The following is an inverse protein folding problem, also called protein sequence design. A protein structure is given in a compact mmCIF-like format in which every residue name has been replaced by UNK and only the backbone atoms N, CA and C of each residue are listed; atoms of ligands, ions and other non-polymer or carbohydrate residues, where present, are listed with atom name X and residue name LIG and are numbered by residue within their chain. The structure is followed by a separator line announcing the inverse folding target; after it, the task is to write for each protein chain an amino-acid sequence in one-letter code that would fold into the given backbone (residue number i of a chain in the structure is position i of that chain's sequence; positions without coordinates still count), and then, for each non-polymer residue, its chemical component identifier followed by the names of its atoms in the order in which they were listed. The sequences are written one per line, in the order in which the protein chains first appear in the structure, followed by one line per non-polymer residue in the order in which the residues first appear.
data_IF_362743173415
#
_entry.id   IF_362743173415
#
_cell.length_a   1.000
_cell.length_b   1.000
_cell.length_c   1.000
_cell.angle_alpha   90.00
_cell.angle_beta   90.00
_cell.angle_gamma   90.00
#
_symmetry.space_group_name_H-M   'P 1'
#
loop_
_entity.id
_entity.type
_entity.pdbx_description
1 polymer ?
#
# COMPACT_ATOMS: atom_id res chain seq x y z
N UNK A 1 -4.01 5.66 -11.01
CA UNK A 1 -3.50 4.96 -9.20
C UNK A 1 -2.09 6.43 -9.82
N UNK A 2 -1.58 6.91 -8.30
CA UNK A 2 -0.39 7.27 -8.33
C UNK A 2 0.01 7.40 -6.51
N UNK A 3 0.71 7.00 -6.62
CA UNK A 3 1.83 6.81 -5.22
C UNK A 3 1.96 8.00 -4.78
N UNK A 4 1.92 8.70 -3.69
CA UNK A 4 1.83 9.45 -2.78
C UNK A 4 3.40 9.25 -1.74
N UNK A 5 4.06 10.55 -1.53
CA UNK A 5 4.99 10.51 -0.89
C UNK A 5 4.93 11.33 0.48
N UNK A 6 5.10 10.81 1.39
CA UNK A 6 4.85 11.35 3.16
C UNK A 6 6.41 11.04 3.15
N UNK A 7 7.02 12.54 4.00
CA UNK A 7 8.19 12.21 5.05
C UNK A 7 7.40 12.77 6.25
N UNK A 8 7.97 11.81 7.17
CA UNK A 8 7.71 11.07 8.33
C UNK A 8 8.43 12.07 9.10
N UNK A 9 8.22 13.10 10.10
CA UNK A 9 9.06 13.77 10.61
C UNK A 9 9.45 13.19 11.54
N UNK A 10 10.90 13.48 12.51
CA UNK A 10 11.50 13.20 13.44
C UNK A 10 10.94 12.26 14.34
N UNK A 11 11.24 10.68 14.76
CA UNK A 11 10.71 10.08 16.22
C UNK A 11 8.95 9.48 15.75
N UNK A 12 8.25 10.21 14.41
CA UNK A 12 7.41 9.65 14.29
C UNK A 12 7.49 8.31 13.20
N UNK A 13 7.17 7.09 13.77
CA UNK A 13 7.12 5.85 12.91
C UNK A 13 5.95 5.46 12.45
N UNK A 14 5.24 5.14 11.63
CA UNK A 14 4.10 4.40 11.11
C UNK A 14 3.75 3.10 11.80
N UNK A 15 2.53 2.82 12.01
CA UNK A 15 2.77 2.08 13.15
C UNK A 15 2.02 0.90 11.88
N UNK A 16 3.27 0.03 12.29
CA UNK A 16 3.67 -0.95 11.10
C UNK A 16 3.06 -2.56 11.88
N UNK A 17 2.68 -2.20 12.98
CA UNK A 17 1.91 -3.89 14.10
C UNK A 17 1.12 -4.30 13.57
N UNK A 18 0.18 -3.66 12.70
CA UNK A 18 -0.94 -4.58 11.86
C UNK A 18 -0.71 -5.19 11.01
N UNK A 19 -1.70 -6.47 10.46
CA UNK A 19 -1.44 -6.80 9.71
C UNK A 19 -1.30 -6.17 8.05
N UNK A 20 -0.62 -7.24 7.29
CA UNK A 20 -0.39 -6.26 6.13
C UNK A 20 -2.00 -6.75 5.68
N UNK A 21 -1.87 -5.32 4.55
CA UNK A 21 -3.58 -4.79 4.17
C UNK A 21 -3.88 -3.88 3.46
N UNK A 22 -4.70 -3.64 2.87
CA UNK A 22 -5.03 -2.19 2.23
C UNK A 22 -6.17 -1.46 3.62
N UNK A 23 -6.09 -0.09 3.70
CA UNK A 23 -7.39 0.48 4.37
C UNK A 23 -7.67 1.73 3.67
N UNK A 24 -8.77 1.78 3.01
CA UNK A 24 -9.19 2.80 2.42
C UNK A 24 -9.77 4.27 3.66
N UNK A 25 -9.55 4.87 2.77
CA UNK A 25 -9.54 6.37 3.93
C UNK A 25 -10.32 7.78 2.78
N UNK A 26 -11.27 7.63 2.82
CA UNK A 26 -12.64 8.39 2.18
C UNK A 26 -12.56 10.15 2.35
N UNK A 27 -12.35 10.64 3.34
CA UNK A 27 -12.49 11.92 3.57
C UNK A 27 -11.03 12.64 4.38
N UNK A 28 -10.61 13.61 4.74
CA UNK A 28 -9.91 14.50 5.73
C UNK A 28 -10.13 13.86 6.77
N UNK A 29 -11.25 13.76 7.39
CA UNK A 29 -11.29 13.27 8.82
C UNK A 29 -11.00 11.84 9.00
N UNK A 30 -11.42 11.08 8.39
CA UNK A 30 -11.04 9.94 8.37
C UNK A 30 -9.41 9.52 8.54
N UNK A 31 -8.65 10.52 7.31
CA UNK A 31 -7.17 10.61 7.36
C UNK A 31 -7.10 10.81 8.30
N UNK A 32 -7.42 11.59 8.97
CA UNK A 32 -6.70 12.51 10.82
C UNK A 32 -6.89 11.02 11.51
N UNK A 33 -7.80 10.75 11.72
CA UNK A 33 -8.58 9.67 12.67
C UNK A 33 -7.49 8.38 12.45
N UNK A 34 -7.23 7.91 11.28
CA UNK A 34 -6.18 6.79 10.95
C UNK A 34 -4.79 6.73 10.74
N UNK A 35 -4.90 7.99 10.41
CA UNK A 35 -3.06 8.23 9.97
C UNK A 35 -2.35 9.19 11.45
N UNK A 36 -3.46 10.01 11.68
CA UNK A 36 -2.68 10.74 12.62
C UNK A 36 -2.85 12.36 12.04
N UNK A 37 -2.83 13.65 12.42
CA UNK A 37 -2.55 14.64 11.96
C UNK A 37 -1.67 15.64 10.97
N UNK A 38 -0.48 15.21 11.33
CA UNK A 38 0.57 15.18 10.63
C UNK A 38 0.68 14.78 9.16
N UNK A 39 0.56 13.50 9.59
CA UNK A 39 0.77 12.32 8.02
C UNK A 39 -0.38 12.71 7.06
N UNK A 40 -1.71 12.66 7.95
CA UNK A 40 -2.87 13.44 7.34
C UNK A 40 -2.85 14.73 6.38
N UNK A 41 -2.63 15.94 7.12
CA UNK A 41 -2.20 17.11 6.27
C UNK A 41 -1.07 16.46 5.16
N UNK A 42 0.05 16.16 5.18
CA UNK A 42 0.87 15.94 3.98
C UNK A 42 0.25 15.56 2.59
N UNK A 43 -0.65 14.02 3.20
CA UNK A 43 -1.28 12.92 2.20
C UNK A 43 -2.94 13.90 1.61
N UNK A 44 -3.41 14.89 2.46
CA UNK A 44 -4.87 15.30 2.04
C UNK A 44 -4.70 16.45 1.46
N UNK A 45 -3.36 16.89 0.79
CA UNK A 45 -3.40 17.85 0.15
C UNK A 45 -2.66 17.65 -1.20
N UNK A 46 -2.54 16.64 -1.09
CA UNK A 46 -2.45 15.97 -2.95
C UNK A 46 -3.51 14.78 -3.14
N UNK A 47 -4.95 14.69 -2.80
CA UNK A 47 -5.57 14.45 -3.11
C UNK A 47 -7.24 15.32 -3.44
N UNK A 48 -7.81 15.37 -4.28
CA UNK A 48 -9.38 15.32 -4.52
C UNK A 48 -10.25 14.04 -3.97
N UNK A 49 -10.30 14.76 -2.94
CA UNK A 49 -11.50 13.66 -2.39
C UNK A 49 -13.06 13.58 -3.18
N UNK A 50 -12.85 14.20 -3.96
CA UNK A 50 -14.37 14.29 -4.82
C UNK A 50 -14.35 13.46 -5.73
N UNK A 51 -12.86 13.31 -6.41
CA UNK A 51 -12.45 12.33 -7.54
C UNK A 51 -11.61 11.07 -6.83
N UNK A 52 -11.31 11.76 -6.12
CA UNK A 52 -9.84 10.05 -5.33
C UNK A 52 -10.88 9.74 -4.15
N UNK A 53 -9.65 8.50 -3.37
CA UNK A 53 -9.56 7.91 -2.25
C UNK A 53 -8.41 7.51 -2.09
N UNK A 54 -7.69 7.53 -0.70
CA UNK A 54 -6.54 7.92 0.14
C UNK A 54 -6.87 6.00 0.48
N UNK A 55 -5.96 5.46 -0.34
CA UNK A 55 -5.25 3.39 0.44
C UNK A 55 -4.02 4.08 1.53
N UNK A 56 -3.99 3.56 2.18
CA UNK A 56 -2.83 2.66 2.69
C UNK A 56 -2.62 1.53 2.56
N UNK A 57 -1.23 0.96 2.29
CA UNK A 57 -0.96 -0.31 1.76
C UNK A 57 0.13 -0.38 2.71
N UNK A 58 -0.15 -1.69 3.96
CA UNK A 58 0.97 -2.11 5.03
C UNK A 58 1.42 -3.22 4.20
N UNK A 59 2.63 -3.95 4.77
CA UNK A 59 3.09 -4.73 3.78
C UNK A 59 4.52 -5.38 4.51
N UNK A 60 4.59 -6.68 4.48
CA UNK A 60 5.78 -6.88 5.21
C UNK A 60 6.62 -7.87 3.87
N UNK A 61 7.68 -8.42 3.96
CA UNK A 61 8.73 -9.19 3.33
C UNK A 61 9.84 -9.85 3.84
N UNK A 62 9.93 -11.44 4.39
CA UNK A 62 11.39 -11.40 4.46
C UNK A 62 12.27 -11.75 3.34
N UNK A 63 13.67 -11.38 3.89
CA UNK A 63 14.92 -11.84 2.60
C UNK A 63 16.28 -10.81 3.62
N UNK A 64 17.00 -10.54 3.05
CA UNK A 64 16.82 -10.66 1.25
C UNK A 64 17.36 -12.12 0.54
N UNK A 65 17.14 -12.27 -0.72
CA UNK A 65 16.15 -10.95 -1.73
C UNK A 65 14.52 -10.68 -1.11
N UNK A 66 14.04 -9.30 -1.07
CA UNK A 66 13.09 -9.00 -0.61
C UNK A 66 11.99 -9.15 -1.39
N UNK A 67 10.71 -9.37 -1.03
CA UNK A 67 9.22 -9.05 -2.07
C UNK A 67 9.41 -7.35 -2.07
N UNK A 68 8.77 -6.94 -3.18
CA UNK A 68 8.02 -5.93 -3.78
C UNK A 68 6.70 -5.59 -3.42
N UNK A 69 5.84 -4.73 -3.08
CA UNK A 69 4.79 -4.02 -3.07
C UNK A 69 4.50 -3.77 -4.30
N UNK A 70 3.33 -4.85 -5.17
CA UNK A 70 3.09 -4.49 -6.38
C UNK A 70 1.48 -4.23 -6.42
N UNK A 71 0.44 -4.55 -7.64
CA UNK A 71 -0.68 -3.91 -7.55
C UNK A 71 -0.96 -4.32 -9.17
N UNK A 72 -2.22 -5.31 -8.87
CA UNK A 72 -2.93 -5.37 -10.21
C UNK A 72 -4.02 -4.49 -10.70
N UNK A 73 -4.42 -4.06 -11.57
CA UNK A 73 -5.70 -3.05 -12.27
C UNK A 73 -6.62 -4.15 -13.30
N UNK A 74 -7.88 -3.94 -13.19
CA UNK A 74 -8.58 -4.63 -13.62
C UNK A 74 -9.66 -3.71 -14.28
N UNK A 75 -9.76 -3.46 -15.40
CA UNK A 75 -10.54 -2.94 -15.56
C UNK A 75 -11.79 -3.75 -16.30
N UNK A 76 -13.36 -3.27 -16.13
CA UNK A 76 -14.45 -4.10 -16.98
C UNK A 76 -15.10 -2.87 -17.58
N UNK A 77 -15.90 -2.69 -18.72
CA UNK A 77 -16.38 -1.87 -19.58
C UNK A 77 -17.82 -1.00 -18.53
N UNK A 78 -18.14 -1.84 -17.56
CA UNK A 78 -19.30 -1.71 -16.71
C UNK A 78 -19.37 -2.07 -15.27
N UNK A 79 -18.25 -1.97 -14.73
CA UNK A 79 -17.93 -2.14 -13.16
C UNK A 79 -16.49 -1.28 -12.63
N UNK A 80 -16.83 -0.69 -11.36
CA UNK A 80 -15.62 -0.12 -11.03
C UNK A 80 -14.94 -0.72 -11.65
N UNK A 81 -12.80 0.05 -11.27
CA UNK A 81 -11.83 -0.31 -11.25
C UNK A 81 -11.77 -1.27 -10.38
N UNK A 82 -11.34 -2.55 -9.76
CA UNK A 82 -10.73 -3.09 -9.22
C UNK A 82 -9.13 -3.14 -9.17
N UNK A 83 -8.65 -2.79 -7.57
CA UNK A 83 -7.08 -2.50 -7.82
C UNK A 83 -6.72 -3.65 -6.94
N UNK A 84 -5.91 -4.81 -6.75
CA UNK A 84 -5.25 -5.40 -5.97
C UNK A 84 -4.13 -4.93 -5.61
N UNK A 85 -3.72 -5.03 -4.32
CA UNK A 85 -2.41 -4.68 -3.87
C UNK A 85 -1.54 -6.22 -3.18
N UNK A 86 -0.84 -6.35 -3.69
CA UNK A 86 0.49 -7.54 -3.21
C UNK A 86 1.71 -7.73 -3.17
N UNK A 87 2.25 -8.61 -2.49
CA UNK A 87 3.67 -8.69 -2.35
C UNK A 87 3.98 -9.12 -3.28
N UNK A 88 4.52 -8.68 -3.99
CA UNK A 88 5.17 -9.91 -5.08
C UNK A 88 6.33 -10.40 -4.74
N UNK A 89 6.82 -12.28 -4.28
CA UNK A 89 8.03 -12.54 -3.90
C UNK A 89 8.98 -12.34 -4.98
N UNK A 90 10.30 -12.02 -4.64
CA UNK A 90 11.50 -12.42 -5.75
C UNK A 90 11.62 -13.56 -6.49
N UNK A 91 11.75 -13.63 -7.60
CA UNK A 91 12.02 -14.69 -8.72
C UNK A 91 13.45 -15.48 -8.45
N UNK A 92 13.58 -16.20 -8.24
CA UNK A 92 14.71 -17.67 -7.97
C UNK A 92 14.62 -18.38 -9.58
N UNK A 93 16.05 -18.47 -9.84
CA UNK A 93 16.37 -19.23 -11.15
C UNK A 93 15.97 -20.08 -11.04
N UNK A 94 15.39 -21.38 -12.22
CA UNK A 94 15.10 -22.65 -12.05
C UNK A 94 16.43 -23.30 -11.81
N UNK A 95 16.38 -24.47 -11.04
CA UNK A 95 17.09 -25.35 -10.56
C UNK A 95 17.77 -24.73 -9.54
N UNK A 96 18.33 -23.57 -8.74
CA UNK A 96 19.06 -23.23 -7.92
C UNK A 96 18.29 -23.16 -6.42
N UNK A 97 18.33 -23.39 -5.28
CA UNK A 97 18.05 -23.27 -4.12
C UNK A 97 17.65 -21.46 -3.66
N UNK A 98 16.35 -21.77 -3.35
CA UNK A 98 15.58 -20.35 -3.13
C UNK A 98 16.17 -20.15 -1.69
N UNK A 99 17.27 -19.33 -1.86
CA UNK A 99 18.26 -19.00 -0.65
C UNK A 99 17.43 -17.38 -0.27
N UNK A 100 16.82 -16.89 0.90
CA UNK A 100 16.52 -16.09 1.79
C UNK A 100 16.81 -15.48 3.08
N UNK A 101 18.00 -14.25 3.50
CA UNK A 101 17.89 -13.76 4.53
C UNK A 101 16.82 -13.95 5.43
N UNK A 102 17.52 -14.02 7.02
CA UNK A 102 16.52 -13.91 8.07
C UNK A 102 16.13 -12.54 8.15
N UNK A 103 16.07 -11.52 7.62
CA UNK A 103 15.42 -10.27 7.99
C UNK A 103 14.56 -9.72 7.24
N UNK A 104 13.67 -8.61 8.04
CA UNK A 104 12.55 -8.57 7.94
C UNK A 104 12.12 -7.30 7.23
N UNK A 105 11.72 -6.62 6.19
CA UNK A 105 11.23 -5.15 5.33
C UNK A 105 10.00 -5.16 5.74
N UNK A 106 9.11 -4.17 6.66
CA UNK A 106 8.21 -3.59 6.70
C UNK A 106 7.77 -2.18 5.73
N UNK A 107 6.45 -1.88 5.43
CA UNK A 107 6.91 -0.80 4.35
C UNK A 107 5.50 -0.36 4.65
N UNK A 108 5.07 1.02 4.83
CA UNK A 108 3.99 1.72 4.79
C UNK A 108 3.99 2.82 3.46
N UNK A 109 2.71 2.20 2.48
CA UNK A 109 2.54 2.95 1.29
C UNK A 109 1.46 3.47 1.22
N UNK A 110 1.25 4.99 1.11
CA UNK A 110 -0.36 5.62 0.81
C UNK A 110 -0.24 6.24 -1.13
N UNK A 111 -1.53 5.61 -1.50
CA UNK A 111 -1.96 5.36 -3.11
C UNK A 111 -2.74 6.59 -3.15
N UNK A 112 -2.93 7.40 -4.10
CA UNK A 112 -4.36 8.02 -4.58
C UNK A 112 -5.43 7.29 -5.64
N UNK A 113 -6.41 6.72 -5.70
CA UNK A 113 -7.26 5.91 -6.95
C UNK A 113 -8.49 6.60 -6.66
N UNK A 114 -8.77 6.40 -8.41
CA UNK A 114 -10.15 6.69 -8.11
C UNK A 114 -11.32 6.02 -7.11
N UNK A 115 -12.39 7.42 -6.67
CA UNK A 115 -12.86 7.21 -5.36
C UNK A 115 -13.98 5.84 -5.66
N UNK A 116 -15.02 5.36 -6.80
CA UNK A 116 -15.20 4.54 -6.94
C UNK A 116 -14.40 3.20 -7.39
N UNK A 117 -13.35 3.30 -7.03
CA UNK A 117 -12.58 1.82 -7.16
C UNK A 117 -12.24 0.82 -6.19
N UNK A 118 -12.78 -0.37 -6.17
CA UNK A 118 -12.68 -1.93 -5.71
C UNK A 118 -11.49 -1.81 -5.05
N UNK A 119 -11.15 -1.64 -3.64
CA UNK A 119 -9.55 -1.50 -3.34
C UNK A 119 -9.13 -3.19 -2.64
N UNK A 120 -8.75 -4.28 -2.95
CA UNK A 120 -8.29 -5.50 -2.86
C UNK A 120 -6.58 -5.28 -1.83
N UNK A 121 -6.57 -6.55 -1.02
CA UNK A 121 -5.42 -7.28 -0.52
C UNK A 121 -5.12 -8.46 -1.43
N UNK A 122 -4.05 -8.58 -1.96
CA UNK A 122 -4.00 -10.14 -2.40
C UNK A 122 -3.09 -10.80 -2.13
N UNK A 123 -2.35 -10.48 -0.56
CA UNK A 123 -1.72 -11.52 -0.06
C UNK A 123 -0.33 -11.12 -0.55
N UNK A 124 0.24 -12.44 -0.49
CA UNK A 124 1.64 -12.56 -1.02
C UNK A 124 1.79 -13.72 -2.30
N UNK A 125 2.27 -13.33 -3.67
CA UNK A 125 2.38 -13.95 -4.60
C UNK A 125 3.55 -14.22 -5.34
N UNK A 126 4.15 -15.32 -6.30
CA UNK A 126 4.93 -15.63 -6.43
C UNK A 126 5.62 -15.16 -7.96
#
# INVERSE_FOLDING_TARGET
MRKLTVKLPPGVHPDLSGKPGVVVIGSQQEANDKLGPEVAKQLVTQIDFSKEILVRATWHSSGPPFGTLQYELKTDKNQPPTITFYVQEPKFPPGKPAVRGMAMRLGDDYFAVPKDAKVLWGGTRQ
#
